data_IF_214162901657
#
_entry.id   IF_214162901657
#
_cell.length_a   1.000
_cell.length_b   1.000
_cell.length_c   1.000
_cell.angle_alpha   90.00
_cell.angle_beta   90.00
_cell.angle_gamma   90.00
#
_symmetry.space_group_name_H-M   'P 1'
#
loop_
_entity.id
_entity.type
_entity.pdbx_description
1 polymer ?
#
# COMPACT_ATOMS: atom_id res chain seq x y z
N UNK A 1 -25.28 -2.97 -14.83
CA UNK A 1 -25.31 -2.00 -13.75
C UNK A 1 -23.79 -2.18 -13.22
N UNK A 2 -23.11 -1.24 -12.83
CA UNK A 2 -21.60 -0.62 -12.49
C UNK A 2 -21.66 -1.09 -11.16
N UNK A 3 -20.96 -2.39 -10.89
CA UNK A 3 -20.53 -1.72 -9.72
C UNK A 3 -19.07 -1.10 -9.44
N UNK A 4 -19.72 -0.02 -9.14
CA UNK A 4 -18.53 0.97 -8.59
C UNK A 4 -17.97 0.08 -7.17
N UNK A 5 -16.97 -0.77 -7.32
CA UNK A 5 -15.87 -1.57 -6.25
C UNK A 5 -15.90 -0.27 -5.58
N UNK A 6 -16.07 -0.13 -4.45
CA UNK A 6 -15.33 0.93 -3.45
C UNK A 6 -13.37 0.37 -3.34
N UNK A 7 -12.42 1.21 -3.71
CA UNK A 7 -11.50 1.37 -3.65
C UNK A 7 -10.70 -0.01 -2.59
N UNK A 8 -10.29 -0.92 -2.80
CA UNK A 8 -9.47 -1.63 -1.77
C UNK A 8 -8.57 -0.94 -0.71
N UNK A 9 -8.49 -1.09 0.31
CA UNK A 9 -7.94 -0.94 1.44
C UNK A 9 -6.31 -0.65 0.97
N UNK A 10 -6.10 -1.32 0.13
CA UNK A 10 -4.53 -1.76 -0.34
C UNK A 10 -4.56 -0.28 -1.27
N UNK A 11 -5.62 0.21 -1.76
CA UNK A 11 -5.48 1.37 -2.78
C UNK A 11 -5.82 2.92 -2.49
N UNK A 12 -6.57 2.76 -1.32
CA UNK A 12 -6.57 3.65 -0.32
C UNK A 12 -5.41 4.36 0.21
N UNK A 13 -4.46 2.94 0.45
CA UNK A 13 -2.99 3.32 1.93
C UNK A 13 -2.07 3.64 0.51
N UNK A 14 -2.55 3.03 -0.11
CA UNK A 14 -1.26 3.48 -1.84
C UNK A 14 -1.56 4.86 -1.73
N UNK A 15 -2.63 5.31 -2.09
CA UNK A 15 -3.05 6.84 -2.65
C UNK A 15 -2.85 7.87 -1.53
N UNK A 16 -2.62 7.24 -0.63
CA UNK A 16 -2.73 8.15 0.43
C UNK A 16 -0.81 8.43 1.00
N UNK A 17 -0.08 7.12 0.58
CA UNK A 17 1.49 7.21 0.73
C UNK A 17 1.93 8.28 -0.68
N UNK A 18 1.05 8.03 -2.02
CA UNK A 18 1.24 9.16 -3.10
C UNK A 18 0.85 10.73 -2.77
N UNK A 19 0.14 10.98 -2.15
CA UNK A 19 -0.23 12.28 -1.40
C UNK A 19 0.97 12.73 -0.82
N UNK A 20 1.48 12.06 0.10
CA UNK A 20 2.97 11.85 1.19
C UNK A 20 4.01 12.79 0.63
N UNK A 21 3.88 11.81 -0.23
CA UNK A 21 5.33 11.58 -1.18
C UNK A 21 5.42 13.18 -2.08
N UNK A 22 4.08 13.37 -2.85
CA UNK A 22 3.96 14.50 -3.69
C UNK A 22 3.85 15.92 -2.33
N UNK A 23 4.03 15.84 -1.44
CA UNK A 23 3.71 16.75 -0.18
C UNK A 23 5.78 16.90 0.38
N UNK A 24 6.39 16.44 -0.43
CA UNK A 24 7.70 16.23 0.29
C UNK A 24 8.50 16.63 -1.27
N UNK A 25 7.61 16.53 -2.26
CA UNK A 25 8.52 17.08 -3.53
C UNK A 25 8.05 18.38 -4.02
N UNK A 26 7.05 19.22 -3.25
CA UNK A 26 6.51 20.31 -3.17
C UNK A 26 7.59 21.03 -2.16
N UNK A 27 8.92 22.08 -2.43
CA UNK A 27 9.47 22.31 -1.77
C UNK A 27 9.52 23.28 -0.44
N UNK A 28 8.36 23.41 -0.12
CA UNK A 28 7.98 24.22 0.79
C UNK A 28 6.97 23.74 2.18
N UNK A 29 7.96 22.27 2.05
CA UNK A 29 7.40 21.68 3.71
C UNK A 29 8.60 22.06 4.89
N UNK A 30 7.83 22.31 5.71
CA UNK A 30 9.29 22.61 7.09
C UNK A 30 9.36 21.46 7.94
N UNK A 31 9.66 21.40 9.35
CA UNK A 31 10.70 20.44 9.82
C UNK A 31 9.27 20.10 10.71
N UNK A 32 8.33 21.10 10.92
CA UNK A 32 7.25 20.35 11.99
C UNK A 32 5.98 19.95 11.90
N UNK A 33 5.98 20.12 10.41
CA UNK A 33 5.01 19.36 9.17
C UNK A 33 5.48 18.06 8.51
N UNK A 34 6.72 18.54 8.30
CA UNK A 34 7.68 17.05 7.52
C UNK A 34 7.79 15.98 8.81
N UNK A 35 8.54 15.82 9.86
CA UNK A 35 8.09 14.81 10.58
C UNK A 35 7.08 13.86 10.77
N UNK A 36 6.09 14.42 11.16
CA UNK A 36 4.51 13.62 11.48
C UNK A 36 4.14 12.76 9.85
N UNK A 37 4.36 13.52 8.49
CA UNK A 37 3.99 12.72 7.82
C UNK A 37 5.13 12.01 7.14
N UNK A 38 6.54 12.25 7.10
CA UNK A 38 7.34 10.95 7.01
C UNK A 38 7.14 9.80 8.20
N UNK A 39 6.56 9.42 9.43
CA UNK A 39 6.26 9.00 10.27
C UNK A 39 5.10 8.23 9.63
N UNK A 40 4.44 8.93 8.76
CA UNK A 40 2.99 8.69 8.80
C UNK A 40 3.41 7.79 6.88
N UNK A 41 4.36 7.82 6.27
CA UNK A 41 4.65 7.85 5.18
C UNK A 41 5.49 6.17 5.44
N UNK A 42 6.05 6.33 6.62
CA UNK A 42 7.13 5.14 6.71
C UNK A 42 6.05 3.79 6.92
N UNK A 43 4.60 4.39 7.89
CA UNK A 43 3.84 3.59 8.52
C UNK A 43 3.13 2.72 7.62
N UNK A 44 3.10 3.72 6.08
CA UNK A 44 1.84 3.11 5.27
C UNK A 44 2.93 2.29 4.40
N UNK A 45 4.27 2.12 4.13
CA UNK A 45 4.86 1.71 3.22
C UNK A 45 5.35 0.31 3.88
N UNK A 46 5.21 0.25 5.38
CA UNK A 46 5.54 -1.38 6.02
C UNK A 46 4.13 -1.81 5.96
N UNK A 47 2.95 -1.18 5.93
CA UNK A 47 1.59 -1.92 5.75
C UNK A 47 1.46 -2.47 4.56
N UNK A 48 1.37 -1.30 3.37
CA UNK A 48 1.46 -1.85 2.26
C UNK A 48 2.84 -3.27 1.83
N UNK A 49 3.81 -2.54 2.41
CA UNK A 49 4.89 -4.17 2.11
C UNK A 49 3.69 -5.82 2.44
N UNK A 50 3.65 -5.11 3.89
CA UNK A 50 3.20 -6.75 4.96
C UNK A 50 1.72 -7.02 3.97
N UNK A 51 1.19 -6.21 3.15
CA UNK A 51 -0.31 -6.55 2.60
C UNK A 51 0.16 -7.37 1.23
N UNK A 52 0.98 -6.78 0.94
CA UNK A 52 1.74 -7.47 -0.29
C UNK A 52 2.54 -8.71 -0.38
N UNK A 53 3.35 -9.18 0.93
CA UNK A 53 3.63 -10.56 1.22
C UNK A 53 2.89 -11.43 1.33
N UNK A 54 1.65 -10.80 2.57
CA UNK A 54 0.29 -11.89 2.58
C UNK A 54 -0.10 -12.71 1.39
N UNK A 55 -0.54 -11.55 0.04
CA UNK A 55 -1.20 -11.78 -0.72
C UNK A 55 -0.42 -12.96 -1.79
N UNK A 56 0.79 -12.14 -1.64
CA UNK A 56 1.94 -13.46 -2.58
C UNK A 56 1.99 -14.63 -1.53
N UNK A 57 1.91 -14.68 -0.61
CA UNK A 57 2.28 -15.92 -0.19
C UNK A 57 0.40 -16.88 -0.12
N UNK A 58 -0.24 -16.38 -0.26
CA UNK A 58 -1.37 -16.43 -0.58
C UNK A 58 -1.93 -17.72 -2.08
N UNK A 59 -0.92 -16.61 -2.87
CA UNK A 59 -0.50 -17.00 -4.54
C UNK A 59 0.34 -18.08 -4.38
N UNK A 60 1.01 -18.35 -3.35
CA UNK A 60 1.95 -19.27 -3.56
C UNK A 60 1.53 -20.36 -3.02
N UNK A 61 0.46 -20.60 -2.07
CA UNK A 61 0.18 -21.99 -1.10
C UNK A 61 -1.03 -22.45 -2.57
N UNK A 62 -2.01 -21.23 -2.91
CA UNK A 62 -3.04 -21.93 -4.17
C UNK A 62 -2.13 -22.24 -5.15
N UNK A 63 -1.08 -22.08 -5.10
CA UNK A 63 0.07 -22.88 -6.43
C UNK A 63 0.16 -24.27 -6.29
N UNK A 64 0.61 -24.45 -4.73
CA UNK A 64 1.20 -25.21 -4.32
C UNK A 64 0.03 -26.71 -3.97
N UNK A 65 -0.96 -26.07 -3.98
CA UNK A 65 -2.55 -27.03 -3.19
C UNK A 65 -3.03 -27.46 -4.56
N UNK A 66 -2.98 -26.76 -6.03
CA UNK A 66 -3.11 -27.28 -7.44
C UNK A 66 -1.94 -27.48 -7.78
N UNK A 67 -0.32 -27.93 -7.51
CA UNK A 67 0.59 -28.43 -8.10
C UNK A 67 0.19 -29.90 -8.58
N UNK A 68 -0.36 -30.52 -8.47
CA UNK A 68 -1.01 -31.71 -8.97
C UNK A 68 -2.27 -31.94 -9.50
N UNK A 69 -2.29 -31.09 -9.87
CA UNK A 69 -3.61 -30.80 -10.91
C UNK A 69 -3.31 -30.58 -12.23
N UNK A 70 -2.04 -31.07 -12.85
CA UNK A 70 -1.57 -31.63 -14.21
C UNK A 70 -1.99 -32.70 -14.37
#
# INVERSE_FOLDING_TARGET
MNKITKPSKLSEDFAELEQITSKFENEEINLEEGIPLFKRGLKLAKELKNRITSIENEITEIKDDFADLD
#
